data_IF_308083028905
#
_entry.id   IF_308083028905
#
_cell.length_a   1.000
_cell.length_b   1.000
_cell.length_c   1.000
_cell.angle_alpha   90.00
_cell.angle_beta   90.00
_cell.angle_gamma   90.00
#
_symmetry.space_group_name_H-M   'P 1'
#
loop_
_entity.id
_entity.type
_entity.pdbx_description
1 polymer ?
#
# COMPACT_ATOMS: atom_id res chain seq x y z
N UNK A 1 -14.28 5.11 16.06
CA UNK A 1 -13.50 3.75 16.61
C UNK A 1 -13.52 2.27 16.02
N UNK A 2 -14.45 1.67 16.22
CA UNK A 2 -14.58 0.35 15.75
C UNK A 2 -14.87 0.43 14.57
N UNK A 3 -15.22 1.11 13.11
CA UNK A 3 -15.49 1.10 12.12
C UNK A 3 -14.12 1.45 11.39
N UNK A 4 -13.28 2.36 11.46
CA UNK A 4 -12.04 2.88 10.81
C UNK A 4 -10.73 2.14 10.91
N UNK A 5 -10.93 1.26 12.38
CA UNK A 5 -9.71 0.56 12.38
C UNK A 5 -10.18 -1.31 11.42
N UNK A 6 -10.93 -1.42 11.30
CA UNK A 6 -11.09 -2.17 9.98
C UNK A 6 -10.68 -2.03 8.54
N UNK A 7 -10.78 -0.84 8.12
CA UNK A 7 -10.31 -0.28 6.89
C UNK A 7 -9.04 0.15 7.01
N UNK A 8 -8.18 0.67 8.15
CA UNK A 8 -6.88 0.97 8.03
C UNK A 8 -6.00 -0.47 8.13
N UNK A 9 -6.60 -1.44 8.41
CA UNK A 9 -5.64 -3.20 8.59
C UNK A 9 -6.19 -4.10 7.33
N UNK A 10 -7.68 -3.49 6.63
CA UNK A 10 -8.09 -4.10 5.29
C UNK A 10 -7.35 -3.86 4.13
N UNK A 11 -6.69 -2.35 4.24
CA UNK A 11 -5.96 -1.96 3.03
C UNK A 11 -4.21 -2.88 2.17
N UNK A 12 -3.89 -2.87 3.36
CA UNK A 12 -2.48 -4.31 3.11
C UNK A 12 -2.70 -5.57 3.08
N UNK A 13 -3.90 -5.75 3.22
CA UNK A 13 -4.46 -6.92 2.89
C UNK A 13 -4.95 -7.62 1.73
N UNK A 14 -5.73 -6.58 1.23
CA UNK A 14 -6.54 -6.41 -0.37
C UNK A 14 -5.44 -5.92 -1.59
N UNK A 15 -3.95 -5.40 -1.16
CA UNK A 15 -3.00 -5.11 -1.70
C UNK A 15 -1.95 -6.44 -1.71
N UNK A 16 -1.80 -6.99 -0.91
CA UNK A 16 -0.98 -8.03 -0.84
C UNK A 16 -1.67 -9.35 -1.30
N UNK A 17 -3.08 -9.96 -1.28
CA UNK A 17 -4.48 -10.36 -2.50
C UNK A 17 -3.86 -10.42 -3.63
N UNK A 18 -4.45 -9.30 -4.18
CA UNK A 18 -4.05 -8.51 -5.49
C UNK A 18 -2.44 -8.96 -6.34
N UNK A 19 -1.65 -8.45 -5.50
CA UNK A 19 0.12 -8.60 -5.77
C UNK A 19 0.39 -10.41 -6.25
N UNK A 20 -0.16 -11.20 -4.67
CA UNK A 20 -0.13 -12.51 -5.08
C UNK A 20 -0.90 -12.61 -6.15
N UNK A 21 -2.23 -12.60 -6.77
CA UNK A 21 -2.70 -13.13 -7.81
C UNK A 21 -1.95 -12.31 -9.24
N UNK A 22 -1.64 -11.41 -9.36
CA UNK A 22 -0.67 -10.88 -10.28
C UNK A 22 0.65 -11.39 -10.66
N UNK A 23 1.58 -12.08 -9.87
CA UNK A 23 2.38 -12.84 -9.79
C UNK A 23 2.37 -14.29 -9.77
N UNK A 24 1.00 -14.82 -9.75
CA UNK A 24 0.72 -16.30 -10.10
C UNK A 24 0.50 -16.59 -11.34
N UNK A 25 0.13 -14.92 -12.07
CA UNK A 25 -0.25 -15.17 -13.55
C UNK A 25 1.09 -14.62 -14.12
N UNK A 26 1.77 -14.14 -13.85
CA UNK A 26 3.02 -13.29 -14.62
C UNK A 26 1.95 -12.12 -14.96
N UNK A 27 1.56 -11.59 -14.34
CA UNK A 27 1.87 -10.03 -14.92
C UNK A 27 2.18 -8.79 -13.49
N UNK A 28 3.04 -8.90 -14.16
CA UNK A 28 4.20 -8.05 -13.28
C UNK A 28 4.09 -6.31 -13.26
N UNK A 29 3.23 -6.33 -14.79
CA UNK A 29 3.39 -4.75 -15.19
C UNK A 29 1.84 -4.28 -14.36
N UNK A 30 1.42 -4.72 -13.60
CA UNK A 30 0.09 -4.56 -12.76
C UNK A 30 0.82 -4.41 -11.88
N UNK A 31 1.96 -4.41 -11.36
CA UNK A 31 2.30 -3.77 -9.24
C UNK A 31 2.93 -2.59 -10.08
N UNK A 32 3.53 -1.85 -11.15
CA UNK A 32 4.20 -1.13 -11.68
C UNK A 32 2.92 0.10 -11.91
N UNK A 33 1.50 -0.30 -12.50
CA UNK A 33 0.59 0.60 -12.73
C UNK A 33 -0.11 0.53 -11.01
N UNK A 34 -0.09 -0.25 -10.36
CA UNK A 34 -0.37 -0.53 -8.65
C UNK A 34 0.45 1.32 -8.51
N UNK A 35 1.46 0.56 -8.60
CA UNK A 35 2.62 2.18 -7.78
C UNK A 35 2.24 3.22 -8.55
N UNK A 36 2.24 3.08 -10.08
CA UNK A 36 1.91 4.85 -10.52
C UNK A 36 0.73 5.60 -9.97
N UNK A 37 -0.37 4.48 -9.71
CA UNK A 37 -1.48 5.03 -9.62
C UNK A 37 -1.39 5.47 -7.52
N UNK A 38 -0.56 5.02 -6.88
CA UNK A 38 -0.77 5.29 -5.37
C UNK A 38 0.14 6.59 -5.33
N UNK A 39 1.00 7.20 -6.50
CA UNK A 39 1.68 7.94 -6.58
C UNK A 39 0.67 9.36 -6.75
N UNK A 40 -0.13 9.09 -7.77
CA UNK A 40 -0.73 9.82 -8.17
C UNK A 40 -1.92 10.23 -7.14
N UNK A 41 -2.58 9.12 -6.95
CA UNK A 41 -3.52 9.54 -5.67
C UNK A 41 -2.87 10.23 -4.66
N UNK A 42 -1.76 9.99 -4.03
CA UNK A 42 -1.02 10.50 -3.32
C UNK A 42 -0.44 12.20 -3.60
N UNK A 43 -0.36 12.46 -5.03
CA UNK A 43 -0.70 13.82 -4.98
C UNK A 43 -1.80 14.45 -5.10
N UNK A 44 -3.10 14.22 -5.26
CA UNK A 44 -4.15 14.38 -5.19
C UNK A 44 -5.23 14.44 -3.98
N UNK A 45 -3.97 13.88 -2.83
CA UNK A 45 -4.98 13.77 -1.50
C UNK A 45 -5.12 15.23 -1.02
N UNK A 46 -6.59 15.34 -0.56
CA UNK A 46 -6.94 16.11 0.58
C UNK A 46 -5.98 16.95 1.46
N UNK A 47 -6.11 18.55 1.61
CA UNK A 47 -4.87 18.84 2.53
C UNK A 47 -5.42 18.51 3.83
N UNK A 48 -6.77 17.88 4.29
CA UNK A 48 -7.28 18.12 5.41
C UNK A 48 -7.04 16.40 5.79
N UNK A 49 -6.30 15.72 4.82
CA UNK A 49 -6.54 14.08 5.23
C UNK A 49 -5.29 13.32 6.28
N UNK A 50 -5.32 12.97 6.74
CA UNK A 50 -4.39 12.24 8.13
C UNK A 50 -3.14 12.10 7.59
N UNK A 51 -1.90 12.54 7.62
CA UNK A 51 -0.42 12.50 7.27
C UNK A 51 -0.05 10.91 7.11
N UNK A 52 -0.31 9.82 7.95
CA UNK A 52 -0.16 8.66 7.99
C UNK A 52 -0.94 7.84 6.12
N UNK A 53 -1.99 8.67 5.97
CA UNK A 53 -2.45 7.58 4.54
C UNK A 53 -1.47 8.10 3.45
N UNK A 54 -0.80 9.38 3.78
CA UNK A 54 0.01 9.70 2.33
C UNK A 54 1.69 9.15 2.46
N UNK A 55 1.65 8.93 4.11
CA UNK A 55 3.11 8.32 4.48
C UNK A 55 3.28 6.53 3.91
N UNK A 56 1.98 5.73 3.99
CA UNK A 56 1.56 4.28 3.78
C UNK A 56 1.41 4.40 2.00
N UNK A 57 0.64 5.42 1.47
CA UNK A 57 0.74 5.34 -0.08
C UNK A 57 1.86 5.43 -0.56
N UNK A 58 2.62 6.50 -0.07
CA UNK A 58 3.90 6.84 -0.81
C UNK A 58 4.90 5.57 -0.70
N UNK A 59 5.04 4.91 0.53
CA UNK A 59 5.56 3.66 1.20
C UNK A 59 5.13 2.34 0.10
N UNK A 60 3.96 2.41 -0.01
CA UNK A 60 3.32 1.21 -0.84
C UNK A 60 3.81 0.93 -2.37
N UNK A 61 3.79 2.59 -3.15
CA UNK A 61 4.03 2.96 -4.75
C UNK A 61 6.13 2.76 -4.38
N UNK A 62 6.68 2.93 -3.71
CA UNK A 62 8.34 2.22 -3.54
C UNK A 62 8.59 0.75 -3.33
N UNK A 63 7.64 0.01 -2.48
CA UNK A 63 7.76 -1.29 -2.46
C UNK A 63 7.44 -2.16 -3.84
N UNK A 64 6.01 -1.50 -4.15
CA UNK A 64 6.04 -2.51 -4.92
C UNK A 64 6.79 -2.52 -6.49
N UNK A 65 8.09 -1.27 -6.43
CA UNK A 65 8.32 -1.26 -7.74
C UNK A 65 9.69 -1.98 -7.40
N UNK A 66 10.24 -2.04 -6.14
CA UNK A 66 11.79 -3.15 -5.90
C UNK A 66 10.99 -4.53 -5.89
N UNK A 67 12.37 -5.09 -6.57
CA UNK A 67 12.35 -6.52 -6.90
C UNK A 67 11.96 -7.68 -5.64
N UNK A 68 12.01 -7.04 -4.40
CA UNK A 68 10.99 -7.65 -3.11
C UNK A 68 10.08 -8.06 -3.31
N UNK A 69 8.91 -6.86 -3.92
CA UNK A 69 7.64 -7.24 -4.09
C UNK A 69 7.56 -8.30 -5.05
N UNK A 70 8.62 -8.68 -5.85
CA UNK A 70 8.15 -9.85 -6.80
C UNK A 70 8.61 -11.23 -6.87
N UNK A 71 8.36 -11.29 -5.18
CA UNK A 71 8.74 -12.67 -4.75
C UNK A 71 7.39 -12.83 -3.97
N UNK A 72 7.16 -14.10 -3.97
CA UNK A 72 5.83 -14.85 -3.24
C UNK A 72 5.74 -14.95 -2.12
N UNK A 73 6.62 -15.29 -1.20
CA UNK A 73 6.80 -15.01 0.36
C UNK A 73 7.01 -13.83 1.03
N UNK A 74 7.07 -12.67 0.26
CA UNK A 74 7.53 -11.26 0.83
C UNK A 74 5.85 -10.57 0.51
N UNK A 75 5.23 -10.18 2.11
CA UNK A 75 4.36 -9.87 1.94
C UNK A 75 4.60 -7.38 2.18
N UNK A 76 4.20 -7.13 1.71
CA UNK A 76 3.96 -5.55 1.82
C UNK A 76 3.48 -5.52 3.19
N UNK A 77 4.32 -4.78 4.36
CA UNK A 77 3.63 -4.39 5.57
C UNK A 77 4.08 -2.60 6.00
N UNK A 78 3.04 -2.36 6.54
CA UNK A 78 2.66 -0.69 6.36
C UNK A 78 3.98 -0.73 7.45
N UNK A 79 4.17 0.69 6.80
CA UNK A 79 5.06 1.53 7.22
C UNK A 79 5.00 1.98 8.58
N UNK A 80 6.18 1.82 10.27
CA UNK A 80 5.27 2.43 11.46
C UNK A 80 5.56 3.53 11.02
N UNK A 81 4.75 4.55 11.50
CA UNK A 81 4.75 5.85 11.79
C UNK A 81 4.46 6.52 13.05
N UNK A 82 5.03 7.35 13.66
CA UNK A 82 4.52 8.62 15.10
C UNK A 82 2.94 8.23 15.04
N UNK A 83 2.25 8.41 13.90
CA UNK A 83 0.87 8.59 14.26
C UNK A 83 0.15 7.25 14.49
N UNK A 84 1.33 6.22 14.53
CA UNK A 84 0.48 4.88 14.33
C UNK A 84 0.42 4.27 16.60
N UNK A 85 1.51 5.47 16.74
CA UNK A 85 1.17 5.50 18.73
C UNK A 85 0.26 6.50 19.58
N UNK A 86 -0.41 7.61 17.89
CA UNK A 86 -0.88 8.20 18.92
C UNK A 86 -2.42 8.62 18.57
N UNK A 87 -3.02 6.87 18.70
CA UNK A 87 -4.20 6.68 18.49
C UNK A 87 -4.79 5.31 19.11
#
# INVERSE_FOLDING_TARGET
LSEERWHVQSRPLELNRLRRAALSIGFIELLEGLASIFERECALLPSNLHPDCTIQMGHVADILRKPYSRELKNNITPVRTKFHQDQ
#
